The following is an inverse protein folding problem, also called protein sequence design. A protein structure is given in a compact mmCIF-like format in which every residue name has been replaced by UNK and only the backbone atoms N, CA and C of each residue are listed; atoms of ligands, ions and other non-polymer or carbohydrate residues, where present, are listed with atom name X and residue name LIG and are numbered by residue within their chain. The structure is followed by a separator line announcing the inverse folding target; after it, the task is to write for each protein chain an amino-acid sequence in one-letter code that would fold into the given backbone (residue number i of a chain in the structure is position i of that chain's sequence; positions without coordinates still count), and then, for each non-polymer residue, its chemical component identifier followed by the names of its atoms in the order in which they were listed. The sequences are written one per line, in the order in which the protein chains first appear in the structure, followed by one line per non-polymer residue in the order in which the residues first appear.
data_IF_199790073263
#
_entry.id   IF_199790073263
#
_cell.length_a   1.000
_cell.length_b   1.000
_cell.length_c   1.000
_cell.angle_alpha   90.00
_cell.angle_beta   90.00
_cell.angle_gamma   90.00
#
_symmetry.space_group_name_H-M   'P 1'
#
loop_
_entity.id
_entity.type
_entity.pdbx_description
1 polymer ?
#
# COMPACT_ATOMS: atom_id res chain seq x y z
N UNK A 1 25.52 13.80 -6.87
CA UNK A 1 24.87 15.03 -6.93
C UNK A 1 24.20 15.59 -5.49
N UNK A 2 24.54 16.84 -5.78
CA UNK A 2 24.21 17.63 -4.48
C UNK A 2 23.24 17.42 -3.41
N UNK A 3 23.27 17.43 -2.30
CA UNK A 3 22.31 17.40 -1.30
C UNK A 3 20.76 18.34 -1.97
N UNK A 4 21.25 19.85 -2.72
CA UNK A 4 19.89 20.51 -2.79
C UNK A 4 19.62 19.95 -3.99
N UNK A 5 20.06 19.26 -4.99
CA UNK A 5 18.95 19.13 -6.22
C UNK A 5 18.21 17.98 -6.08
N UNK A 6 18.43 16.80 -4.89
CA UNK A 6 17.00 16.15 -4.77
C UNK A 6 16.24 16.86 -3.80
N UNK A 7 16.55 17.54 -3.03
CA UNK A 7 15.06 18.74 -2.60
C UNK A 7 14.06 19.19 -3.83
N UNK A 8 14.70 19.93 -5.17
CA UNK A 8 13.88 20.31 -5.49
C UNK A 8 13.69 19.82 -6.49
N UNK A 9 13.81 18.08 -6.51
CA UNK A 9 13.01 17.46 -7.37
C UNK A 9 12.01 16.76 -6.48
N UNK A 10 11.99 16.49 -5.50
CA UNK A 10 11.01 16.17 -4.23
C UNK A 10 9.89 17.42 -3.74
N UNK A 11 10.26 18.10 -3.88
CA UNK A 11 9.30 19.57 -4.00
C UNK A 11 8.69 19.40 -5.51
N UNK A 12 8.65 19.31 -6.26
CA UNK A 12 8.67 19.31 -7.80
C UNK A 12 7.42 18.72 -8.18
N UNK A 13 7.98 17.01 -7.54
CA UNK A 13 7.20 15.89 -7.62
C UNK A 13 5.96 16.12 -6.73
N UNK A 14 6.68 16.66 -5.47
CA UNK A 14 5.26 16.75 -4.17
C UNK A 14 4.08 17.55 -4.85
N UNK A 15 4.97 19.12 -5.54
CA UNK A 15 3.63 20.05 -6.08
C UNK A 15 2.60 19.80 -7.35
N UNK A 16 3.47 18.42 -8.34
CA UNK A 16 2.67 17.20 -9.06
C UNK A 16 1.77 16.47 -8.34
N UNK A 17 1.65 16.19 -7.69
CA UNK A 17 0.93 15.23 -6.67
C UNK A 17 -0.24 16.14 -6.43
N UNK A 18 -0.04 17.00 -5.72
CA UNK A 18 -1.12 18.03 -5.30
C UNK A 18 -1.94 18.91 -7.05
N UNK A 19 -0.77 18.81 -8.56
CA UNK A 19 -1.80 19.50 -9.35
C UNK A 19 -2.87 18.47 -9.94
N UNK A 20 -4.05 19.19 -9.46
CA UNK A 20 -5.35 18.19 -9.48
C UNK A 20 -6.11 17.80 -8.20
N UNK A 21 -5.58 17.73 -7.58
CA UNK A 21 -6.85 18.29 -6.55
C UNK A 21 -7.81 18.56 -7.03
N UNK A 22 -9.18 17.91 -7.51
CA UNK A 22 -10.29 18.41 -7.27
C UNK A 22 -10.84 18.06 -6.06
N UNK A 23 -10.72 19.47 -5.90
CA UNK A 23 -11.38 19.67 -3.67
C UNK A 23 -12.65 19.13 -3.92
N UNK A 24 -12.68 18.37 -3.30
CA UNK A 24 -14.29 17.83 -2.30
C UNK A 24 -15.16 18.66 -3.11
N UNK A 25 -15.88 18.50 -4.29
CA UNK A 25 -17.15 19.31 -4.64
C UNK A 25 -17.79 19.32 -2.91
N UNK A 26 -18.30 20.48 -2.45
CA UNK A 26 -19.33 20.85 -1.87
C UNK A 26 -20.70 20.31 -2.50
N UNK A 27 -20.45 18.51 -1.72
CA UNK A 27 -21.54 18.00 -2.46
C UNK A 27 -23.03 17.93 -1.32
N UNK A 28 -24.19 18.18 -1.40
CA UNK A 28 -25.27 17.87 -0.38
C UNK A 28 -24.37 16.53 0.38
N UNK A 29 -25.04 17.00 1.63
CA UNK A 29 -24.82 15.92 2.57
C UNK A 29 -25.28 14.48 2.41
N UNK A 30 -25.88 13.99 1.47
CA UNK A 30 -27.01 13.24 0.71
C UNK A 30 -26.26 12.14 -0.12
N UNK A 31 -25.50 12.52 -0.70
CA UNK A 31 -24.71 12.34 -2.14
C UNK A 31 -23.79 11.51 -1.54
N UNK A 32 -23.45 10.52 -1.63
CA UNK A 32 -21.64 9.69 -2.00
C UNK A 32 -20.63 11.11 -2.41
N UNK A 33 -20.05 11.34 -1.60
CA UNK A 33 -19.22 12.66 -2.53
C UNK A 33 -18.23 11.83 -3.15
N UNK A 34 -18.21 12.22 -4.85
CA UNK A 34 -17.77 11.76 -5.76
C UNK A 34 -16.03 11.66 -5.48
N UNK A 35 -15.53 10.40 -5.21
CA UNK A 35 -13.71 10.57 -5.77
C UNK A 35 -12.83 10.56 -4.38
N UNK A 36 -13.30 10.65 -3.10
CA UNK A 36 -11.99 10.81 -2.10
C UNK A 36 -12.68 9.59 -0.66
N UNK A 37 -13.77 9.48 -1.33
CA UNK A 37 -14.31 8.53 0.18
C UNK A 37 -13.50 7.07 -0.60
N UNK A 38 -12.77 6.68 0.11
CA UNK A 38 -11.94 5.23 -0.04
C UNK A 38 -12.09 4.80 0.94
N UNK A 39 -12.62 3.41 1.12
CA UNK A 39 -12.64 2.62 2.45
C UNK A 39 -11.34 2.44 3.31
N UNK A 40 -10.51 2.32 2.85
CA UNK A 40 -9.04 2.17 3.56
C UNK A 40 -8.43 3.35 4.25
N UNK A 41 -9.22 4.62 3.56
CA UNK A 41 -8.70 6.25 4.30
C UNK A 41 -9.06 6.18 5.50
N UNK A 42 -10.30 5.99 5.60
CA UNK A 42 -10.77 6.35 7.16
C UNK A 42 -10.20 5.33 7.95
N UNK A 43 -10.10 4.11 8.51
CA UNK A 43 -9.10 3.39 9.06
C UNK A 43 -8.25 3.97 9.14
N UNK A 44 -7.19 3.95 8.10
CA UNK A 44 -5.54 4.35 8.34
C UNK A 44 -5.43 5.73 9.07
N UNK A 45 -6.27 6.75 8.63
CA UNK A 45 -6.16 8.07 8.77
C UNK A 45 -6.94 8.28 10.92
N UNK A 46 -7.92 7.06 11.15
CA UNK A 46 -8.38 7.33 12.41
C UNK A 46 -7.54 6.37 13.47
N UNK A 47 -6.66 5.43 13.03
CA UNK A 47 -5.55 4.58 13.32
C UNK A 47 -4.74 4.89 14.79
N UNK A 48 -4.53 6.43 14.23
CA UNK A 48 -3.55 7.44 15.10
C UNK A 48 -4.39 7.60 16.21
N UNK A 49 -5.86 7.74 16.81
CA UNK A 49 -6.53 8.13 17.70
C UNK A 49 -6.90 7.00 18.47
N UNK A 50 -7.30 5.79 18.10
CA UNK A 50 -7.20 4.87 18.78
C UNK A 50 -5.26 4.35 19.83
N UNK A 51 -4.98 3.85 18.84
CA UNK A 51 -3.56 3.75 18.94
C UNK A 51 -2.94 4.98 20.33
N UNK A 52 -3.33 6.17 20.19
CA UNK A 52 -2.74 7.25 21.11
C UNK A 52 -3.85 7.95 22.58
N UNK A 53 -5.05 7.39 21.97
CA UNK A 53 -5.98 7.29 22.93
C UNK A 53 -6.48 6.70 24.15
N UNK A 54 -6.88 5.62 23.41
CA UNK A 54 -7.56 4.22 23.93
C UNK A 54 -6.31 3.22 24.11
N UNK A 55 -5.63 3.22 23.48
CA UNK A 55 -4.13 2.28 23.75
C UNK A 55 -4.41 0.82 23.50
N UNK A 56 -5.62 0.50 22.12
CA UNK A 56 -5.91 -0.74 21.42
C UNK A 56 -5.13 -0.41 19.90
N UNK A 57 -6.40 -1.36 19.22
CA UNK A 57 -6.34 -1.66 18.06
C UNK A 57 -8.19 -1.73 17.35
N UNK A 58 -8.65 -1.48 18.00
CA UNK A 58 -9.85 -1.20 17.27
C UNK A 58 -11.05 -0.14 17.42
N UNK A 59 -11.99 -0.22 16.87
CA UNK A 59 -12.58 1.45 16.44
C UNK A 59 -13.96 1.82 17.24
N UNK A 60 -14.06 1.31 17.74
CA UNK A 60 -15.35 1.05 19.21
C UNK A 60 -15.84 3.13 19.30
N UNK A 61 -14.75 3.85 19.18
CA UNK A 61 -14.87 4.85 20.07
C UNK A 61 -15.40 6.02 18.49
N UNK A 62 -15.09 5.14 17.21
CA UNK A 62 -15.21 5.48 16.08
C UNK A 62 -16.77 5.38 15.76
N UNK A 63 -17.20 4.22 16.06
CA UNK A 63 -18.39 3.24 15.49
C UNK A 63 -19.44 3.10 16.23
N UNK A 64 -21.06 3.12 16.22
CA UNK A 64 -22.28 3.16 16.12
C UNK A 64 -23.02 2.11 15.23
N UNK A 65 -24.46 1.60 16.01
CA UNK A 65 -25.48 0.59 15.08
C UNK A 65 -25.71 1.52 14.23
N UNK A 66 -25.88 0.82 12.77
CA UNK A 66 -26.61 1.32 11.79
C UNK A 66 -28.42 2.31 12.18
N UNK A 67 -28.35 3.09 11.98
CA UNK A 67 -29.46 4.08 12.25
C UNK A 67 -29.79 4.73 13.50
N UNK A 68 -28.78 4.69 14.02
CA UNK A 68 -28.71 5.84 15.29
C UNK A 68 -28.06 6.86 15.01
N UNK A 69 -28.87 7.80 15.34
CA UNK A 69 -28.47 9.84 15.04
C UNK A 69 -27.25 10.03 15.51
N UNK A 70 -26.47 9.27 16.47
CA UNK A 70 -25.22 9.66 16.98
C UNK A 70 -24.45 10.47 15.67
N UNK A 71 -24.12 11.56 15.68
CA UNK A 71 -23.64 12.83 14.82
C UNK A 71 -22.06 12.32 15.54
N UNK A 72 -21.32 12.22 14.09
CA UNK A 72 -19.87 11.92 14.34
C UNK A 72 -19.72 10.83 14.67
N UNK A 73 -20.79 9.62 14.23
CA UNK A 73 -20.43 7.83 14.37
C UNK A 73 -19.99 7.38 13.03
N UNK A 74 -19.27 6.16 12.36
CA UNK A 74 -19.44 5.52 11.39
C UNK A 74 -20.32 4.51 11.46
N UNK A 75 -21.04 3.91 10.50
CA UNK A 75 -21.44 2.56 11.12
C UNK A 75 -20.95 1.20 10.58
N UNK A 76 -20.81 0.64 12.15
CA UNK A 76 -20.26 -0.94 12.12
C UNK A 76 -20.19 -1.55 11.34
N UNK A 77 -21.14 -2.07 10.60
CA UNK A 77 -21.35 -2.49 9.60
C UNK A 77 -21.10 -2.30 8.16
N UNK A 78 -20.56 -0.90 7.99
CA UNK A 78 -19.62 -0.94 7.16
C UNK A 78 -18.65 -2.12 6.23
N UNK A 79 -18.90 -2.18 5.13
CA UNK A 79 -18.15 -3.76 4.56
C UNK A 79 -16.50 -3.00 4.87
N UNK A 80 -15.41 -2.32 5.87
CA UNK A 80 -14.71 -1.98 5.91
C UNK A 80 -13.83 -2.04 7.20
N UNK A 81 -15.22 -2.68 7.97
CA UNK A 81 -15.04 -3.33 9.41
C UNK A 81 -15.45 -4.47 9.46
N UNK A 82 -15.04 -5.33 10.08
CA UNK A 82 -15.23 -6.58 11.24
C UNK A 82 -15.37 -6.90 12.31
N UNK A 83 -15.39 -7.87 13.05
CA UNK A 83 -15.32 -8.24 14.46
C UNK A 83 -13.97 -8.20 14.34
N UNK A 84 -13.20 -7.85 15.37
CA UNK A 84 -12.06 -8.05 16.48
C UNK A 84 -12.21 -9.66 16.74
N UNK A 85 -11.65 -10.74 16.29
CA UNK A 85 -11.77 -11.82 16.33
C UNK A 85 -13.34 -12.52 15.42
N UNK A 86 -13.52 -13.36 16.17
CA UNK A 86 -14.94 -13.94 15.41
C UNK A 86 -16.33 -13.31 15.76
N UNK A 87 -17.06 -13.08 14.41
CA UNK A 87 -18.22 -12.20 14.85
C UNK A 87 -19.32 -12.66 15.24
N UNK A 88 -19.92 -12.50 16.83
CA UNK A 88 -21.46 -12.87 16.85
C UNK A 88 -22.31 -12.62 16.03
N UNK A 89 -22.52 -11.88 14.97
CA UNK A 89 -23.42 -11.20 14.28
C UNK A 89 -24.63 -12.72 13.80
N UNK A 90 -25.75 -12.53 14.29
CA UNK A 90 -26.70 -13.64 13.88
C UNK A 90 -27.99 -13.41 12.88
N UNK A 91 -27.82 -12.09 12.23
CA UNK A 91 -28.29 -11.64 11.28
C UNK A 91 -27.70 -11.26 9.69
N UNK A 92 -28.22 -11.38 8.75
CA UNK A 92 -27.53 -11.06 7.56
C UNK A 92 -26.86 -9.77 7.97
N UNK A 93 -25.51 -9.03 7.06
CA UNK A 93 -25.19 -8.05 7.44
C UNK A 93 -25.88 -6.60 6.27
N UNK A 94 -26.55 -5.53 7.04
CA UNK A 94 -27.00 -4.50 6.25
C UNK A 94 -25.92 -3.58 4.92
N UNK A 95 -24.84 -3.80 4.96
CA UNK A 95 -23.98 -2.98 4.35
C UNK A 95 -23.32 -4.53 3.07
N UNK A 96 -23.43 -4.51 1.56
CA UNK A 96 -23.22 -4.89 0.98
C UNK A 96 -21.57 -5.20 1.08
N UNK A 97 -21.07 -6.66 0.95
CA UNK A 97 -19.99 -7.06 1.48
C UNK A 97 -19.29 -8.23 0.20
N UNK A 98 -18.21 -8.09 -0.21
CA UNK A 98 -17.84 -9.23 -1.18
C UNK A 98 -17.89 -10.29 -0.97
N UNK A 99 -18.20 -11.50 -2.17
CA UNK A 99 -18.27 -12.60 -1.46
C UNK A 99 -16.70 -13.19 -1.01
N UNK A 100 -16.82 -13.99 0.41
CA UNK A 100 -15.57 -14.83 1.05
C UNK A 100 -15.74 -13.40 2.00
N UNK A 101 -15.77 -12.62 1.92
CA UNK A 101 -15.44 -10.89 3.23
C UNK A 101 -16.02 -11.51 4.38
N UNK A 102 -14.90 -10.95 5.30
CA UNK A 102 -15.68 -11.38 6.76
C UNK A 102 -17.08 -11.11 7.23
N UNK A 103 -17.84 -11.59 7.78
CA UNK A 103 -19.47 -10.91 8.57
C UNK A 103 -19.27 -9.80 9.04
N UNK A 104 -20.30 -9.11 9.40
CA UNK A 104 -20.87 -7.61 9.89
C UNK A 104 -20.21 -8.10 11.68
N UNK A 105 -19.48 -7.22 12.43
CA UNK A 105 -19.56 -7.23 13.83
C UNK A 105 -21.14 -7.80 13.97
N UNK A 106 -21.56 -8.00 15.29
CA UNK A 106 -22.27 -8.50 15.78
C UNK A 106 -22.34 -7.20 16.90
N UNK A 107 -23.52 -6.72 17.29
CA UNK A 107 -23.41 -5.72 18.22
C UNK A 107 -22.87 -5.41 19.42
N UNK A 108 -22.20 -6.26 20.36
CA UNK A 108 -21.44 -6.46 21.35
C UNK A 108 -20.17 -6.33 20.97
N UNK A 109 -19.78 -7.04 19.70
CA UNK A 109 -18.22 -7.33 19.01
C UNK A 109 -17.29 -5.85 18.93
N UNK A 110 -16.21 -5.85 19.41
CA UNK A 110 -15.32 -4.93 19.38
C UNK A 110 -15.40 -4.68 17.42
N UNK A 111 -14.89 -3.37 17.15
CA UNK A 111 -14.68 -2.86 15.59
C UNK A 111 -13.47 -3.34 14.63
N UNK A 112 -13.04 -4.09 14.31
CA UNK A 112 -11.21 -3.91 13.94
C UNK A 112 -11.35 -3.44 12.48
N UNK A 113 -10.74 -2.88 11.87
CA UNK A 113 -10.13 -2.93 10.33
C UNK A 113 -10.15 -3.83 9.35
N UNK A 114 -10.77 -3.92 8.14
CA UNK A 114 -10.43 -5.55 7.62
C UNK A 114 -9.13 -5.21 6.77
N UNK A 115 -8.51 -3.92 6.83
CA UNK A 115 -7.00 -3.29 6.22
C UNK A 115 -6.13 -4.21 6.84
N UNK A 116 -4.66 -4.29 5.92
CA UNK A 116 -3.43 -4.39 7.26
C UNK A 116 -3.08 -2.68 7.92
N UNK A 117 -2.26 -2.74 8.47
CA UNK A 117 -2.00 -1.31 9.79
C UNK A 117 -1.45 -0.78 8.72
N UNK A 118 -0.40 -1.21 7.73
CA UNK A 118 1.03 -0.59 7.67
C UNK A 118 0.67 0.62 7.28
N UNK A 119 -0.12 1.07 6.39
CA UNK A 119 -0.32 2.83 6.02
C UNK A 119 -0.54 3.01 6.61
N UNK A 120 -1.37 2.75 7.81
CA UNK A 120 -1.92 3.47 8.94
C UNK A 120 -0.93 3.95 10.13
N UNK A 121 0.13 2.56 10.25
CA UNK A 121 1.65 2.66 10.96
C UNK A 121 2.44 3.78 10.33
N UNK A 122 2.63 3.96 9.10
CA UNK A 122 3.20 5.03 8.22
C UNK A 122 2.92 6.26 8.18
N UNK A 123 1.22 6.55 8.49
CA UNK A 123 0.59 7.86 8.64
C UNK A 123 0.80 8.27 10.09
N UNK A 124 0.80 7.81 11.32
CA UNK A 124 0.99 7.82 12.68
C UNK A 124 1.79 8.81 12.66
N UNK A 125 2.80 8.81 12.68
CA UNK A 125 3.45 10.25 13.41
C UNK A 125 3.24 11.56 12.29
N UNK A 126 2.43 11.50 11.14
CA UNK A 126 2.09 12.49 10.77
C UNK A 126 0.70 13.33 11.53
N UNK A 127 -0.16 12.24 11.82
CA UNK A 127 -1.43 12.39 12.82
C UNK A 127 -1.64 12.75 14.18
N UNK A 128 -0.42 12.21 14.48
CA UNK A 128 -0.19 11.97 16.30
C UNK A 128 0.00 13.31 16.66
N UNK A 129 0.78 14.70 15.93
CA UNK A 129 0.34 15.72 16.86
C UNK A 129 -0.51 16.17 16.71
N UNK A 130 -1.75 16.02 15.75
CA UNK A 130 -2.99 16.40 15.87
C UNK A 130 -4.21 15.67 16.89
N UNK A 131 -3.73 14.19 17.31
CA UNK A 131 -4.60 13.64 17.87
C UNK A 131 -4.02 14.05 19.47
N UNK A 132 -3.12 14.50 19.73
CA UNK A 132 -2.15 15.05 21.24
C UNK A 132 -2.89 16.38 21.41
N UNK A 133 -2.82 17.45 20.11
CA UNK A 133 -3.43 19.10 20.49
C UNK A 133 -4.89 18.82 20.25
N UNK A 134 -5.33 17.37 20.53
CA UNK A 134 -6.95 17.15 20.78
C UNK A 134 -7.83 17.62 19.69
N UNK A 135 -7.69 17.99 18.41
CA UNK A 135 -8.44 17.65 17.04
C UNK A 135 -9.22 16.74 17.29
N UNK A 136 -10.47 16.81 16.49
CA UNK A 136 -11.88 15.93 16.09
C UNK A 136 -10.81 14.92 15.59
N UNK A 137 -11.63 13.70 15.93
CA UNK A 137 -11.47 12.54 14.53
C UNK A 137 -12.55 12.93 13.46
N UNK A 138 -13.07 13.31 13.51
CA UNK A 138 -14.43 13.60 12.53
C UNK A 138 -13.89 14.59 11.62
N UNK A 139 -12.99 15.31 11.99
CA UNK A 139 -12.72 16.42 10.94
C UNK A 139 -12.23 15.83 9.45
N UNK A 140 -13.43 16.07 8.47
CA UNK A 140 -13.26 15.52 7.60
C UNK A 140 -11.85 16.51 6.39
N UNK A 141 -11.99 17.71 6.88
CA UNK A 141 -10.96 18.32 5.93
C UNK A 141 -9.41 17.84 6.56
N UNK A 142 -8.69 17.63 7.74
CA UNK A 142 -7.96 16.69 8.33
C UNK A 142 -7.72 15.54 8.17
N UNK A 143 -8.34 14.86 7.79
CA UNK A 143 -8.46 13.31 7.50
C UNK A 143 -8.22 13.33 6.24
N UNK A 144 -8.81 13.57 4.99
CA UNK A 144 -8.71 13.85 3.69
C UNK A 144 -7.05 14.89 3.47
N UNK A 145 -6.95 15.91 3.37
CA UNK A 145 -5.79 16.58 2.99
C UNK A 145 -4.81 16.24 4.21
N UNK A 146 -4.70 16.01 5.28
CA UNK A 146 -3.58 15.45 5.90
C UNK A 146 -3.20 13.41 5.54
N UNK A 147 -4.50 12.96 4.99
CA UNK A 147 -4.14 11.66 4.10
C UNK A 147 -3.21 11.65 3.09
N UNK A 148 -3.90 12.53 2.41
CA UNK A 148 -3.48 13.48 0.82
C UNK A 148 -1.62 13.57 0.89
N UNK A 149 -1.32 14.57 2.22
CA UNK A 149 -0.02 14.46 1.99
C UNK A 149 0.78 13.76 2.65
N UNK A 150 0.73 12.54 3.32
CA UNK A 150 0.97 11.49 3.72
C UNK A 150 0.79 10.68 2.65
N UNK A 151 0.26 10.11 1.68
CA UNK A 151 0.48 10.09 0.39
C UNK A 151 1.33 10.02 -0.55
N UNK A 152 1.47 11.57 -0.66
CA UNK A 152 2.05 12.02 -1.56
C UNK A 152 3.93 11.95 -0.80
N UNK A 153 3.47 12.29 0.04
CA UNK A 153 5.18 12.34 0.91
C UNK A 153 5.88 10.98 0.82
N UNK A 154 5.07 10.35 0.58
CA UNK A 154 5.40 8.29 0.41
C UNK A 154 5.66 7.91 -0.59
N UNK A 155 5.00 9.07 -1.48
CA UNK A 155 5.29 8.15 -3.45
C UNK A 155 5.94 9.11 -3.76
N UNK A 156 6.96 10.19 -3.61
CA UNK A 156 7.82 10.82 -4.11
C UNK A 156 9.01 10.23 -3.68
N UNK A 157 9.01 9.85 -2.27
CA UNK A 157 10.24 9.31 -1.63
C UNK A 157 10.11 7.91 -2.16
N UNK A 158 9.42 6.96 -2.35
CA UNK A 158 9.25 6.12 -3.44
C UNK A 158 9.83 6.36 -5.09
N UNK A 159 9.33 7.67 -5.41
CA UNK A 159 9.49 7.83 -7.18
C UNK A 159 11.23 8.17 -7.16
N UNK A 160 11.60 8.77 -5.88
CA UNK A 160 13.24 9.65 -6.03
C UNK A 160 14.34 8.24 -5.52
N UNK A 161 13.63 7.12 -5.12
CA UNK A 161 14.54 5.86 -4.83
C UNK A 161 14.38 5.24 -6.06
N UNK A 162 13.40 5.38 -7.02
CA UNK A 162 13.42 4.60 -8.45
C UNK A 162 13.99 5.49 -9.29
N UNK A 163 13.95 6.47 -9.20
CA UNK A 163 15.23 7.16 -10.21
C UNK A 163 16.17 7.39 -9.91
N UNK A 164 16.44 7.12 -8.45
CA UNK A 164 17.95 6.98 -8.41
C UNK A 164 18.40 5.03 -8.81
N UNK A 165 17.45 4.66 -8.80
CA UNK A 165 17.60 3.01 -9.60
C UNK A 165 17.88 2.99 -10.74
N UNK A 166 17.04 4.00 -11.59
CA UNK A 166 16.87 4.12 -13.21
C UNK A 166 18.56 4.82 -13.52
N UNK A 167 18.87 5.98 -12.74
CA UNK A 167 20.29 6.54 -12.83
C UNK A 167 21.37 5.78 -12.96
N UNK A 168 21.41 4.53 -12.68
CA UNK A 168 22.50 3.41 -12.68
C UNK A 168 22.52 2.98 -14.13
N UNK A 169 21.65 3.02 -14.67
CA UNK A 169 20.83 2.08 -16.04
C UNK A 169 21.01 2.80 -17.29
N UNK A 170 20.86 4.31 -16.80
CA UNK A 170 20.31 5.49 -17.89
C UNK A 170 21.00 6.35 -18.00
N UNK A 171 21.16 7.43 -19.01
CA UNK A 171 21.50 8.40 -19.12
C UNK A 171 20.74 9.86 -18.27
N UNK A 172 21.06 10.95 -17.80
CA UNK A 172 19.59 11.61 -17.19
C UNK A 172 18.91 12.51 -17.48
N UNK A 173 18.64 12.32 -18.87
CA UNK A 173 17.99 12.58 -19.46
C UNK A 173 16.78 10.99 -19.34
N UNK A 174 17.07 10.19 -19.93
CA UNK A 174 16.19 8.95 -20.02
C UNK A 174 15.60 8.53 -18.81
N UNK A 175 16.84 9.00 -17.50
CA UNK A 175 15.84 8.37 -16.31
C UNK A 175 14.88 9.57 -16.01
N UNK A 176 14.92 10.93 -16.22
CA UNK A 176 13.90 11.56 -16.05
C UNK A 176 12.68 11.73 -16.95
N UNK A 177 12.90 10.67 -18.19
CA UNK A 177 11.60 10.30 -19.13
C UNK A 177 10.87 9.20 -18.24
N UNK A 178 11.83 8.21 -17.67
CA UNK A 178 11.36 6.83 -17.05
C UNK A 178 10.40 7.05 -15.87
N UNK A 179 11.00 8.09 -14.97
CA UNK A 179 10.26 8.36 -13.79
C UNK A 179 9.29 9.54 -14.10
N UNK A 180 8.85 10.14 -14.96
CA UNK A 180 8.03 10.81 -15.29
C UNK A 180 7.30 10.04 -15.88
N UNK A 181 7.16 8.96 -16.67
CA UNK A 181 6.32 8.37 -17.31
C UNK A 181 5.91 6.99 -15.88
N UNK A 182 6.80 6.83 -15.10
CA UNK A 182 6.19 6.56 -13.92
C UNK A 182 5.28 7.12 -12.89
N UNK A 183 5.64 8.31 -12.89
CA UNK A 183 4.77 9.05 -12.01
C UNK A 183 3.45 9.52 -12.67
N UNK A 184 3.82 10.05 -14.08
CA UNK A 184 2.20 10.64 -14.74
C UNK A 184 1.88 9.81 -16.01
N UNK A 185 2.46 8.85 -16.36
CA UNK A 185 1.84 7.77 -16.68
C UNK A 185 0.94 6.42 -16.77
N UNK A 186 1.37 6.36 -15.55
CA UNK A 186 0.66 5.30 -14.79
C UNK A 186 -0.34 5.85 -13.67
N UNK A 187 -1.55 5.09 -12.77
CA UNK A 187 -2.25 5.02 -11.75
C UNK A 187 -1.33 5.79 -10.46
N UNK A 188 0.00 6.34 -10.59
CA UNK A 188 0.78 6.79 -9.14
C UNK A 188 0.42 7.93 -8.84
N UNK A 189 0.45 8.94 -9.50
CA UNK A 189 -0.43 10.38 -9.70
C UNK A 189 -1.84 10.12 -9.27
N UNK A 190 -2.58 9.59 -9.79
CA UNK A 190 -3.89 9.74 -9.86
C UNK A 190 -4.48 8.89 -8.54
N UNK A 191 -3.54 7.59 -8.13
CA UNK A 191 -4.44 7.17 -7.40
C UNK A 191 -2.99 7.18 -5.88
N UNK A 192 -2.13 6.15 -6.36
CA UNK A 192 -0.82 6.07 -5.22
C UNK A 192 -0.77 7.17 -4.05
N UNK A 193 -0.52 8.27 -4.86
CA UNK A 193 -0.35 10.10 -4.42
C UNK A 193 -1.31 10.18 -3.49
N UNK A 194 -2.63 10.17 -3.89
CA UNK A 194 -3.72 10.49 -3.22
C UNK A 194 -4.52 10.51 -1.99
N UNK A 195 -4.63 9.67 -1.88
CA UNK A 195 -4.94 8.99 -0.21
C UNK A 195 -4.14 7.79 0.21
N UNK A 196 -4.85 7.54 1.91
CA UNK A 196 -4.21 6.72 2.54
C UNK A 196 -4.31 5.02 2.10
N UNK A 197 -4.18 4.62 0.73
CA UNK A 197 -4.38 3.46 0.07
C UNK A 197 -2.72 2.92 0.62
N UNK A 198 -3.15 1.35 0.25
CA UNK A 198 -1.90 0.35 0.41
C UNK A 198 -0.56 1.08 -0.98
N UNK A 199 -1.66 1.67 -1.86
CA UNK A 199 -0.53 1.85 -2.90
C UNK A 199 1.06 2.12 -2.64
N UNK A 200 0.72 3.44 -2.48
CA UNK A 200 2.03 4.33 -1.96
C UNK A 200 3.70 3.32 -0.76
N UNK A 201 2.40 2.56 0.04
CA UNK A 201 3.43 2.14 1.58
C UNK A 201 4.27 1.10 0.47
N UNK A 202 3.62 0.00 0.08
CA UNK A 202 3.94 -1.17 -1.06
C UNK A 202 5.16 -0.53 -2.42
N UNK A 203 4.63 0.80 -3.13
CA UNK A 203 5.80 1.30 -3.79
C UNK A 203 7.00 1.65 -3.19
N UNK A 204 7.11 2.02 -2.23
CA UNK A 204 8.37 2.71 -1.22
C UNK A 204 9.17 1.23 -0.51
N UNK A 205 8.64 0.53 -0.09
CA UNK A 205 9.04 -1.01 0.06
C UNK A 205 9.96 -1.52 -1.18
N UNK A 206 8.94 -1.86 -2.39
CA UNK A 206 9.94 -1.89 -3.55
C UNK A 206 10.84 -0.81 -3.91
N UNK A 207 10.63 -0.01 -3.69
CA UNK A 207 11.20 0.61 -4.68
C UNK A 207 13.12 1.00 -3.58
N UNK A 208 13.20 0.59 -2.02
CA UNK A 208 14.31 0.77 -1.15
C UNK A 208 14.72 -0.72 -1.39
N UNK A 209 13.71 -1.96 -1.37
CA UNK A 209 14.53 -3.02 -2.34
C UNK A 209 15.49 -3.22 -3.43
N UNK A 210 14.28 -2.58 -4.34
CA UNK A 210 15.50 -2.39 -5.38
C UNK A 210 16.83 -1.58 -5.84
N UNK A 211 16.48 -0.46 -4.70
CA UNK A 211 17.00 0.28 -4.21
C UNK A 211 18.28 -0.41 -3.78
N UNK A 212 18.41 -1.13 -2.82
CA UNK A 212 19.08 -1.86 -2.20
C UNK A 212 19.84 -2.79 -3.07
N UNK A 213 19.67 -3.51 -3.95
CA UNK A 213 19.78 -4.67 -4.74
C UNK A 213 20.02 -4.60 -6.02
N UNK A 214 19.45 -3.75 -6.92
CA UNK A 214 19.43 -3.91 -8.60
C UNK A 214 20.44 -2.98 -8.75
N UNK A 215 22.05 -3.81 -8.99
CA UNK A 215 23.03 -3.05 -9.16
C UNK A 215 23.78 -4.54 -9.82
N UNK A 216 25.10 -3.62 -10.73
CA UNK A 216 25.56 -4.88 -11.52
C UNK A 216 26.83 -5.27 -10.75
N UNK A 217 27.10 -4.28 -9.78
CA UNK A 217 28.19 -4.94 -8.77
C UNK A 217 27.51 -5.76 -7.63
N UNK A 218 28.49 -7.13 -7.20
CA UNK A 218 27.75 -8.20 -6.41
C UNK A 218 27.46 -7.47 -4.80
N UNK A 219 26.39 -7.51 -4.33
CA UNK A 219 25.97 -6.51 -3.30
C UNK A 219 26.33 -7.79 -2.23
N UNK A 220 26.58 -6.90 -1.02
CA UNK A 220 26.81 -7.70 0.48
C UNK A 220 25.74 -8.28 0.79
N UNK A 221 25.61 -9.05 1.57
CA UNK A 221 24.55 -9.60 2.19
C UNK A 221 23.96 -9.21 3.25
N UNK A 222 24.38 -7.72 3.84
CA UNK A 222 23.29 -6.83 4.38
C UNK A 222 22.64 -6.70 3.40
N UNK A 223 22.62 -6.15 2.44
CA UNK A 223 21.97 -5.40 1.31
C UNK A 223 20.83 -6.23 0.98
N UNK A 224 20.74 -7.58 0.84
CA UNK A 224 19.82 -8.53 0.90
C UNK A 224 18.88 -8.45 2.33
N UNK A 225 19.70 -8.48 3.24
CA UNK A 225 18.76 -9.00 4.85
C UNK A 225 18.12 -7.37 4.34
N UNK A 226 18.64 -6.55 4.36
CA UNK A 226 17.50 -5.06 4.71
C UNK A 226 16.80 -5.01 3.38
N UNK A 227 16.70 -5.63 1.96
CA UNK A 227 15.48 -5.53 1.10
C UNK A 227 14.07 -6.42 1.40
N UNK A 228 15.00 -7.60 2.40
CA UNK A 228 13.71 -8.47 2.86
C UNK A 228 13.21 -8.01 4.36
N UNK A 229 13.36 -7.11 4.67
CA UNK A 229 13.01 -6.34 5.33
C UNK A 229 12.27 -4.99 5.22
N UNK A 230 12.63 -4.69 4.08
CA UNK A 230 11.91 -3.29 3.60
C UNK A 230 10.33 -4.33 2.87
N UNK A 231 10.70 -5.32 2.21
CA UNK A 231 9.70 -6.41 1.47
C UNK A 231 8.80 -6.66 2.69
N UNK A 232 9.01 -7.26 3.86
CA UNK A 232 8.35 -7.67 5.13
C UNK A 232 7.10 -6.72 5.41
N UNK A 233 8.15 -5.35 5.67
CA UNK A 233 7.44 -3.84 6.18
C UNK A 233 6.84 -3.77 5.00
N UNK A 234 6.56 -3.46 3.49
CA UNK A 234 5.34 -3.55 2.63
C UNK A 234 4.77 -4.97 2.43
N UNK A 235 4.92 -6.19 3.45
CA UNK A 235 3.88 -7.04 3.90
C UNK A 235 3.22 -6.52 4.71
N UNK A 236 3.25 -5.64 5.72
CA UNK A 236 2.32 -4.86 6.91
C UNK A 236 1.61 -3.99 5.80
N UNK A 237 1.79 -3.40 4.98
CA UNK A 237 0.90 -2.51 4.06
C UNK A 237 0.36 -3.70 3.19
N UNK A 238 0.85 -4.50 2.57
CA UNK A 238 0.01 -5.49 1.72
C UNK A 238 0.91 -6.66 1.57
N UNK A 239 -0.09 -8.08 2.47
CA UNK A 239 1.20 -9.16 2.11
C UNK A 239 1.34 -9.51 1.23
N UNK A 240 1.20 -9.34 -0.23
CA UNK A 240 1.66 -10.08 -1.25
C UNK A 240 3.15 -9.48 -1.45
N UNK A 241 3.34 -8.55 -0.71
CA UNK A 241 4.66 -7.45 -1.32
C UNK A 241 5.37 -8.67 -0.50
N UNK A 242 5.62 -9.24 0.66
CA UNK A 242 6.64 -9.86 1.04
C UNK A 242 6.92 -11.35 -0.01
N UNK A 243 6.24 -11.69 -0.90
CA UNK A 243 6.46 -12.75 -1.86
C UNK A 243 7.42 -12.13 -3.33
N UNK A 244 8.17 -10.78 -3.19
CA UNK A 244 8.89 -10.43 -4.03
C UNK A 244 10.38 -11.00 -3.63
N UNK A 245 11.00 -11.10 -2.46
CA UNK A 245 11.65 -11.62 -2.02
C UNK A 245 12.32 -13.03 -2.74
N UNK A 246 10.79 -13.60 -2.97
CA UNK A 246 11.13 -15.43 -3.28
C UNK A 246 12.44 -14.93 -5.23
N UNK A 247 11.49 -13.39 -5.71
CA UNK A 247 12.27 -13.38 -7.06
C UNK A 247 13.78 -12.35 -6.83
N UNK A 248 14.01 -11.70 -6.25
CA UNK A 248 14.98 -10.60 -6.30
C UNK A 248 16.54 -11.19 -5.82
N UNK A 249 16.39 -11.95 -5.57
CA UNK A 249 17.56 -12.54 -5.02
C UNK A 249 18.66 -13.11 -6.19
N UNK A 250 18.10 -13.43 -7.52
CA UNK A 250 18.55 -13.87 -8.44
C UNK A 250 19.48 -15.47 -8.30
N UNK A 251 18.38 -16.13 -7.84
CA UNK A 251 19.03 -17.61 -7.99
C UNK A 251 19.82 -17.92 -6.98
N UNK A 252 20.58 -16.78 -6.02
CA UNK A 252 21.45 -17.77 -4.77
C UNK A 252 20.79 -17.73 -3.68
N UNK A 253 20.71 -19.15 -2.96
CA UNK A 253 19.96 -19.78 -1.78
C UNK A 253 20.68 -19.35 -0.80
N UNK A 254 21.69 -18.50 -0.40
CA UNK A 254 22.53 -17.76 0.85
C UNK A 254 21.72 -17.25 0.59
N UNK A 255 21.65 -15.64 -0.72
CA UNK A 255 20.78 -14.37 -0.73
C UNK A 255 19.13 -14.56 -0.62
N UNK A 256 18.20 -15.72 -1.06
CA UNK A 256 17.15 -15.73 -0.82
C UNK A 256 16.97 -16.29 0.60
N UNK A 257 17.57 -17.13 1.66
CA UNK A 257 17.61 -17.32 2.77
C UNK A 257 17.92 -15.81 4.00
N UNK A 258 18.38 -15.07 3.59
CA UNK A 258 19.05 -14.19 4.11
C UNK A 258 18.22 -12.83 3.91
N UNK A 259 17.62 -12.97 2.95
CA UNK A 259 16.09 -11.47 2.30
C UNK A 259 14.82 -12.31 2.93
N UNK A 260 14.76 -13.22 3.24
CA UNK A 260 13.62 -14.47 4.06
C UNK A 260 13.63 -14.27 5.50
N UNK A 261 15.14 -14.44 5.98
CA UNK A 261 15.00 -14.04 7.43
C UNK A 261 14.98 -12.89 7.87
N UNK A 262 14.68 -11.48 6.83
CA UNK A 262 15.03 -10.00 6.28
C UNK A 262 13.42 -10.03 6.78
N UNK A 263 12.66 -10.42 5.68
CA UNK A 263 10.87 -10.50 5.36
C UNK A 263 10.48 -10.84 6.58
N UNK A 264 10.95 -12.14 7.28
CA UNK A 264 10.20 -12.95 8.86
C UNK A 264 10.22 -11.24 9.39
N UNK A 265 11.67 -10.60 10.03
CA UNK A 265 11.48 -9.69 11.01
C UNK A 265 10.61 -8.61 10.39
N UNK A 266 10.48 -8.24 9.09
CA UNK A 266 10.21 -6.73 8.35
C UNK A 266 8.41 -7.36 8.55
N UNK A 267 8.04 -8.78 8.55
CA UNK A 267 6.38 -8.92 8.65
C UNK A 267 5.90 -9.10 10.08
N UNK A 268 6.68 -8.84 11.46
CA UNK A 268 6.54 -9.60 12.54
C UNK A 268 5.30 -8.57 13.03
N UNK A 269 5.76 -7.25 12.81
CA UNK A 269 4.44 -6.20 13.03
C UNK A 269 2.73 -6.06 12.40
N UNK A 270 2.93 -7.03 11.42
CA UNK A 270 1.47 -7.50 11.21
C UNK A 270 1.18 -8.52 12.23
N UNK A 271 2.20 -9.86 11.98
CA UNK A 271 1.77 -11.01 13.09
C UNK A 271 1.30 -10.12 14.34
N UNK A 272 1.76 -9.51 14.77
CA UNK A 272 1.77 -9.05 15.91
C UNK A 272 0.06 -8.04 16.19
N UNK A 273 0.12 -7.52 15.03
CA UNK A 273 -1.22 -6.76 14.96
C UNK A 273 -2.65 -7.82 14.86
N UNK A 274 -1.97 -8.52 14.25
CA UNK A 274 -3.23 -9.47 13.74
C UNK A 274 -4.03 -10.59 15.19
N UNK A 275 -2.49 -10.40 16.00
CA UNK A 275 -2.73 -11.40 17.36
C UNK A 275 -3.87 -10.13 18.19
N UNK A 276 -3.51 -8.82 18.23
CA UNK A 276 -4.21 -8.21 19.14
C UNK A 276 -6.00 -7.91 18.83
N UNK A 277 -5.99 -7.64 17.38
CA UNK A 277 -6.93 -7.55 16.76
C UNK A 277 -7.82 -8.96 16.51
N UNK A 278 -7.36 -9.73 16.36
CA UNK A 278 -8.07 -11.02 15.66
C UNK A 278 -7.72 -12.30 16.57
N UNK A 279 -7.26 -12.86 17.89
CA UNK A 279 -6.74 -13.40 18.57
C UNK A 279 -5.55 -14.41 17.64
N UNK A 280 -5.11 -14.29 16.30
CA UNK A 280 -4.29 -15.41 15.88
C UNK A 280 -3.19 -14.21 14.85
N UNK A 281 -2.25 -14.58 14.99
CA UNK A 281 -1.53 -13.92 14.19
C UNK A 281 -1.48 -14.31 12.62
N UNK A 282 -2.00 -15.47 12.28
CA UNK A 282 -2.25 -15.56 11.20
C UNK A 282 -3.75 -15.44 10.57
N UNK A 283 -4.28 -14.70 11.20
CA UNK A 283 -5.73 -14.40 10.80
C UNK A 283 -5.84 -13.03 10.04
N UNK A 284 -6.76 -12.85 8.83
CA UNK A 284 -6.48 -11.66 8.27
C UNK A 284 -8.14 -11.03 7.99
N UNK A 285 -7.71 -9.62 7.81
CA UNK A 285 -9.11 -8.96 7.78
C UNK A 285 -10.04 -9.31 6.30
N UNK A 286 -9.20 -9.59 5.19
CA UNK A 286 -10.52 -9.48 4.15
C UNK A 286 -10.97 -10.88 4.56
N UNK A 287 -10.80 -11.88 5.26
CA UNK A 287 -11.28 -12.93 4.81
C UNK A 287 -10.94 -14.21 3.38
N UNK A 288 -11.40 -14.89 3.62
CA UNK A 288 -11.22 -16.25 2.66
C UNK A 288 -11.73 -16.02 1.13
N UNK A 289 -10.51 -15.16 -0.16
CA UNK A 289 -11.48 -14.62 -0.89
C UNK A 289 -11.62 -16.30 -2.26
N UNK A 290 -12.82 -16.49 -2.64
CA UNK A 290 -12.71 -17.68 -3.83
C UNK A 290 -11.41 -17.23 -4.88
N UNK A 291 -11.01 -18.53 -5.41
CA UNK A 291 -9.78 -18.29 -6.44
C UNK A 291 -10.43 -18.93 -7.81
N UNK A 292 -11.61 -18.65 -8.12
CA UNK A 292 -12.33 -19.31 -9.51
C UNK A 292 -12.70 -18.77 -10.50
N UNK A 293 -11.88 -17.79 -10.37
CA UNK A 293 -11.76 -16.86 -11.80
C UNK A 293 -11.00 -17.86 -12.92
N UNK A 294 -11.27 -18.55 -13.79
CA UNK A 294 -10.93 -18.58 -15.05
C UNK A 294 -9.24 -18.00 -15.58
N UNK A 295 -8.45 -18.92 -15.14
CA UNK A 295 -6.58 -18.39 -15.62
C UNK A 295 -6.51 -17.07 -16.91
N UNK A 296 -7.19 -17.44 -17.93
CA UNK A 296 -7.18 -16.63 -19.36
C UNK A 296 -8.20 -15.44 -18.87
N UNK A 297 -9.11 -15.63 -18.06
CA UNK A 297 -10.06 -14.49 -18.09
C UNK A 297 -9.37 -13.13 -17.21
N UNK A 298 -8.88 -13.51 -15.89
CA UNK A 298 -7.89 -13.36 -15.28
C UNK A 298 -6.76 -12.51 -15.65
N UNK A 299 -6.01 -13.25 -16.68
CA UNK A 299 -5.18 -12.65 -17.05
C UNK A 299 -5.73 -11.26 -18.57
N UNK A 300 -5.85 -11.60 -19.14
CA UNK A 300 -7.37 -10.55 -20.41
C UNK A 300 -7.39 -9.53 -19.46
N UNK A 301 -8.07 -9.58 -17.98
CA UNK A 301 -8.61 -8.74 -16.95
C UNK A 301 -7.13 -8.25 -16.68
N UNK A 302 -6.45 -8.67 -16.14
CA UNK A 302 -4.96 -7.54 -15.91
C UNK A 302 -4.22 -7.49 -16.86
N UNK A 303 -4.12 -7.16 -18.10
CA UNK A 303 -3.74 -7.29 -19.25
C UNK A 303 -4.43 -5.62 -20.33
N UNK A 304 -5.57 -6.45 -20.57
CA UNK A 304 -6.27 -5.57 -21.32
C UNK A 304 -7.72 -4.97 -21.24
N UNK A 305 -8.07 -5.17 -20.06
CA UNK A 305 -9.35 -4.59 -19.82
C UNK A 305 -9.43 -3.03 -19.58
N UNK A 306 -10.58 -2.51 -20.13
CA UNK A 306 -10.26 -0.97 -20.45
C UNK A 306 -10.60 -0.65 -18.75
N UNK A 307 -10.75 -0.79 -17.91
CA UNK A 307 -11.01 -0.44 -16.62
C UNK A 307 -9.85 -0.41 -15.41
N UNK A 308 -8.89 -1.21 -16.38
CA UNK A 308 -7.90 -2.27 -14.90
C UNK A 308 -6.78 -2.59 -15.65
N UNK A 309 -6.57 -3.11 -17.13
CA UNK A 309 -5.87 -3.68 -17.85
C UNK A 309 -4.87 -2.71 -17.73
N UNK A 310 -3.13 -3.25 -17.34
CA UNK A 310 -1.51 -2.94 -17.63
C UNK A 310 -1.73 -2.44 -18.66
N UNK A 311 -1.60 -2.82 -19.84
CA UNK A 311 -1.11 -2.47 -21.33
C UNK A 311 -1.80 -1.13 -21.03
N UNK A 312 -3.26 -1.23 -21.22
CA UNK A 312 -4.59 0.15 -21.43
C UNK A 312 -4.12 1.23 -20.34
N UNK A 313 -3.76 1.24 -19.26
CA UNK A 313 -3.47 2.01 -18.75
C UNK A 313 -1.95 2.84 -18.51
N UNK A 314 -0.77 1.59 -19.00
CA UNK A 314 0.72 1.56 -18.77
C UNK A 314 1.56 1.20 -20.06
N UNK A 315 0.78 1.32 -21.50
CA UNK A 315 1.63 1.08 -22.25
C UNK A 315 2.32 0.70 -22.51
N UNK A 316 3.41 1.60 -22.37
CA UNK A 316 5.06 1.87 -22.41
C UNK A 316 5.70 0.17 -21.74
N UNK A 317 5.00 -0.48 -20.66
CA UNK A 317 5.81 -1.19 -20.05
C UNK A 317 5.78 -2.79 -21.01
N UNK A 318 5.25 -2.79 -21.88
CA UNK A 318 5.38 -3.70 -23.19
C UNK A 318 6.70 -4.13 -23.24
N UNK A 319 7.79 -2.71 -23.05
CA UNK A 319 9.24 -2.74 -22.99
C UNK A 319 10.00 -3.26 -21.87
N UNK A 320 9.33 -3.54 -20.98
CA UNK A 320 9.58 -4.38 -19.55
C UNK A 320 9.81 -6.00 -19.93
N UNK A 321 8.41 -6.18 -20.51
CA UNK A 321 8.62 -7.69 -21.26
C UNK A 321 9.71 -8.10 -22.03
N UNK A 322 9.98 -6.94 -23.77
CA UNK A 322 11.16 -7.49 -24.15
C UNK A 322 12.71 -7.32 -23.11
N UNK A 323 12.63 -6.61 -21.84
CA UNK A 323 13.73 -6.62 -21.16
C UNK A 323 13.79 -8.08 -20.39
N UNK A 324 12.65 -8.21 -19.70
CA UNK A 324 13.08 -9.55 -18.94
C UNK A 324 13.11 -10.56 -20.21
N UNK A 325 12.74 -10.83 -21.34
CA UNK A 325 13.20 -11.66 -22.23
C UNK A 325 14.66 -11.59 -22.82
N UNK A 326 15.17 -10.40 -22.86
CA UNK A 326 16.38 -10.19 -23.31
C UNK A 326 17.42 -10.33 -22.02
N UNK A 327 17.28 -10.28 -20.84
CA UNK A 327 17.88 -10.27 -19.63
C UNK A 327 18.51 -11.61 -19.59
N UNK A 328 17.68 -13.03 -20.22
CA UNK A 328 18.50 -14.45 -20.50
C UNK A 328 19.55 -14.73 -21.81
N UNK A 329 19.78 -13.54 -22.69
CA UNK A 329 20.66 -13.25 -23.62
C UNK A 329 22.41 -12.46 -22.80
N UNK A 330 22.10 -11.46 -21.54
CA UNK A 330 22.42 -10.33 -20.82
C UNK A 330 23.67 -11.10 -19.92
N UNK A 331 25.10 -10.93 -19.72
CA UNK A 331 25.80 -11.10 -18.88
C UNK A 331 25.08 -10.17 -17.48
N UNK A 332 25.57 -10.42 -16.02
CA UNK A 332 25.47 -9.39 -15.02
C UNK A 332 24.62 -9.47 -14.41
N UNK A 333 24.67 -9.22 -12.82
CA UNK A 333 23.97 -9.55 -11.75
C UNK A 333 22.43 -8.94 -11.80
N UNK A 334 22.51 -7.92 -12.36
CA UNK A 334 20.78 -7.45 -13.22
C UNK A 334 20.71 -8.32 -13.83
N UNK A 335 20.79 -8.39 -14.92
CA UNK A 335 20.22 -9.77 -15.86
C UNK A 335 20.00 -10.90 -14.67
N UNK A 336 20.74 -11.58 -14.24
CA UNK A 336 20.57 -12.43 -13.36
C UNK A 336 19.05 -12.33 -12.06
N UNK A 337 18.85 -11.46 -11.96
CA UNK A 337 17.63 -11.36 -10.79
C UNK A 337 16.79 -10.81 -11.87
N UNK A 338 16.74 -10.46 -12.45
CA UNK A 338 15.68 -10.13 -14.02
C UNK A 338 14.93 -11.76 -14.64
N UNK A 339 15.40 -12.71 -14.95
CA UNK A 339 15.68 -13.45 -15.63
C UNK A 339 14.85 -14.64 -14.25
N UNK A 340 15.27 -14.45 -12.82
CA UNK A 340 14.83 -14.67 -12.21
C UNK A 340 13.49 -14.35 -11.37
N UNK A 341 13.28 -13.15 -11.44
CA UNK A 341 11.70 -12.42 -11.36
C UNK A 341 10.69 -12.97 -12.21
N UNK A 342 11.30 -12.83 -13.71
CA UNK A 342 10.32 -13.52 -14.68
C UNK A 342 9.76 -14.81 -14.74
N UNK A 343 10.66 -15.37 -13.60
CA UNK A 343 10.94 -16.87 -13.27
C UNK A 343 9.24 -17.33 -12.13
N UNK A 344 9.43 -16.68 -11.68
CA UNK A 344 8.16 -16.37 -9.70
C UNK A 344 7.13 -15.82 -10.31
N UNK A 345 7.57 -15.00 -11.04
CA UNK A 345 5.78 -13.92 -11.90
C UNK A 345 5.73 -13.83 -13.07
#
# INVERSE_FOLDING_TARGET
MTRSGWFVRGLLLFVLAFANLNDIRNGQPNAEAPGLWSPDVLPNALFAWTVIKEHDVDYDEFTAPAGSTAAGKLDREAYFFRACGVSTATAPPKAKRSAGGPPAPGPNDHVCSVFPPGMAVLALPFFAPFVLAGFDPFDLGLLVHGGHVVAALVEVLATLLLWSVMRRFAGPRWSLVLVLLYFLATSVRTVASQALWQHSGVHLAVAVALWLVLREETVPLGREFFAGVALGLGAVVRQTTGLLALGIHGMRPVRLIVSLIGVAIGVAPLLAYNYFAFGSPLEQGYGTKPFDTPPTLGLYGLLFSPSRGLLVYTPYLIFAFAALLRAWRWPGEVATRLRWLSLVW
#
